data_IF_735895085259
#
_entry.id   IF_735895085259
#
_cell.length_a   1.000
_cell.length_b   1.000
_cell.length_c   1.000
_cell.angle_alpha   90.00
_cell.angle_beta   90.00
_cell.angle_gamma   90.00
#
_symmetry.space_group_name_H-M   'P 1'
#
loop_
_entity.id
_entity.type
_entity.pdbx_description
1 polymer ?
#
# COMPACT_ATOMS: atom_id res chain seq x y z
N UNK A 1 23.09 5.51 75.11
CA UNK A 1 22.33 4.58 74.24
C UNK A 1 22.53 5.46 72.78
N UNK A 2 23.23 5.24 71.79
CA UNK A 2 22.90 5.66 70.61
C UNK A 2 22.44 5.52 69.21
N UNK A 3 21.28 6.52 69.16
CA UNK A 3 20.21 5.89 67.92
C UNK A 3 20.73 6.05 66.63
N UNK A 4 21.22 5.24 65.61
CA UNK A 4 21.97 4.93 64.56
C UNK A 4 20.34 5.29 63.84
N UNK A 5 20.80 6.44 62.74
CA UNK A 5 19.98 6.80 61.67
C UNK A 5 19.84 5.49 60.44
N UNK A 6 18.46 5.19 60.65
CA UNK A 6 18.12 4.18 59.21
C UNK A 6 18.27 4.49 58.18
N UNK A 7 19.34 4.98 57.30
CA UNK A 7 19.66 5.08 55.84
C UNK A 7 18.44 4.36 55.22
N UNK A 8 16.95 4.76 55.26
CA UNK A 8 16.51 4.19 54.33
C UNK A 8 16.72 4.34 52.21
N UNK A 9 17.65 3.51 52.14
CA UNK A 9 17.99 3.31 50.61
C UNK A 9 16.76 3.23 49.81
N UNK A 10 16.16 4.43 49.37
CA UNK A 10 15.00 4.19 47.92
C UNK A 10 15.85 3.21 47.08
N UNK A 11 15.24 2.07 46.90
CA UNK A 11 15.46 1.69 45.18
C UNK A 11 14.43 2.34 44.10
N UNK A 12 15.35 3.05 43.39
CA UNK A 12 15.02 3.25 41.97
C UNK A 12 14.71 2.23 41.45
N UNK A 13 13.76 2.00 41.63
CA UNK A 13 13.70 0.47 40.19
C UNK A 13 13.89 1.13 38.90
N UNK A 14 15.15 0.88 38.10
CA UNK A 14 15.42 1.71 36.67
C UNK A 14 14.83 0.24 35.89
N UNK A 15 13.89 0.51 34.87
CA UNK A 15 13.44 -0.40 34.28
C UNK A 15 14.30 -0.37 32.92
N UNK A 16 15.00 -1.16 32.57
CA UNK A 16 15.22 -0.77 31.06
C UNK A 16 14.80 -1.49 29.84
N UNK A 17 14.31 -0.93 28.77
CA UNK A 17 13.61 -0.95 27.33
C UNK A 17 14.66 -1.73 26.19
N UNK A 18 14.44 -3.26 26.25
CA UNK A 18 15.33 -3.81 25.12
C UNK A 18 14.66 -4.14 24.20
N UNK A 19 15.16 -3.60 23.02
CA UNK A 19 14.55 -3.91 21.60
C UNK A 19 15.46 -4.85 20.43
N UNK A 20 14.87 -6.12 20.37
CA UNK A 20 15.39 -6.88 19.48
C UNK A 20 14.83 -6.82 18.18
N UNK A 21 15.71 -6.79 17.15
CA UNK A 21 15.79 -7.20 15.53
C UNK A 21 15.67 -8.29 15.16
N UNK A 22 14.36 -9.08 14.96
CA UNK A 22 14.71 -10.93 14.41
C UNK A 22 15.18 -10.48 13.34
N UNK A 23 15.34 -11.30 12.59
CA UNK A 23 15.22 -11.65 10.94
C UNK A 23 14.12 -12.48 10.68
N UNK A 24 13.77 -11.97 9.58
CA UNK A 24 12.40 -11.39 8.94
C UNK A 24 12.71 -11.73 7.14
N UNK A 25 11.48 -12.41 7.02
CA UNK A 25 11.67 -12.34 5.05
C UNK A 25 11.70 -10.86 4.16
N UNK A 26 11.43 -9.91 4.94
CA UNK A 26 11.67 -8.88 4.88
C UNK A 26 13.22 -8.27 4.42
N UNK A 27 13.40 -8.68 6.29
CA UNK A 27 15.16 -8.09 6.92
C UNK A 27 15.69 -9.99 6.91
N UNK A 28 16.17 -10.24 5.96
CA UNK A 28 16.41 -11.35 6.38
C UNK A 28 17.85 -11.56 6.99
N UNK A 29 19.06 -10.37 7.56
CA UNK A 29 19.74 -10.34 8.15
C UNK A 29 19.81 -8.71 9.35
N UNK A 30 19.33 -9.14 10.30
CA UNK A 30 19.71 -8.05 11.17
C UNK A 30 20.96 -7.13 11.09
N UNK A 31 21.79 -7.30 10.67
CA UNK A 31 23.46 -7.08 10.76
C UNK A 31 23.70 -6.25 9.50
N UNK A 32 22.74 -6.37 8.67
CA UNK A 32 22.54 -5.33 6.98
C UNK A 32 22.17 -3.80 7.49
N UNK A 33 21.51 -3.78 8.74
CA UNK A 33 21.11 -2.58 9.09
C UNK A 33 21.73 -1.49 8.98
N UNK A 34 21.87 -0.34 8.46
CA UNK A 34 22.81 0.94 8.76
C UNK A 34 23.20 1.38 10.05
N UNK A 35 24.29 1.79 10.55
CA UNK A 35 24.42 1.94 11.65
C UNK A 35 23.86 3.15 12.12
N UNK A 36 23.32 4.12 11.39
CA UNK A 36 22.37 5.35 11.39
C UNK A 36 21.42 4.85 12.07
N UNK A 37 20.98 3.54 12.15
CA UNK A 37 19.77 3.31 12.40
C UNK A 37 19.41 3.24 13.72
N UNK A 38 18.51 4.07 14.75
CA UNK A 38 17.90 4.25 16.51
C UNK A 38 17.01 4.71 16.28
N UNK A 39 16.45 4.30 17.43
CA UNK A 39 14.96 4.62 17.98
C UNK A 39 15.31 5.65 18.86
N UNK A 40 14.06 6.06 19.09
CA UNK A 40 13.16 7.34 19.63
C UNK A 40 11.84 7.05 20.57
N UNK A 41 12.33 7.25 21.72
CA UNK A 41 11.29 7.80 22.78
C UNK A 41 10.72 8.96 22.73
N UNK A 42 9.39 9.06 22.21
CA UNK A 42 8.48 10.67 22.16
C UNK A 42 7.61 10.52 23.07
N UNK A 43 7.31 11.36 23.98
CA UNK A 43 6.22 12.08 24.88
C UNK A 43 6.03 13.55 24.39
N UNK A 44 4.54 13.63 25.04
CA UNK A 44 4.29 15.05 24.96
C UNK A 44 4.93 15.82 25.99
N UNK A 45 5.01 17.05 25.08
CA UNK A 45 6.41 18.29 26.02
C UNK A 45 5.18 18.35 27.51
N UNK A 46 5.52 18.20 28.84
CA UNK A 46 5.56 18.48 29.92
C UNK A 46 6.69 18.96 30.49
N UNK A 47 6.19 20.11 31.30
CA UNK A 47 7.16 21.74 31.82
C UNK A 47 8.58 21.26 32.38
N UNK A 48 9.37 20.90 31.42
CA UNK A 48 10.84 20.75 32.13
C UNK A 48 11.51 19.50 32.05
N UNK A 49 10.75 18.41 31.08
CA UNK A 49 11.05 17.10 31.31
C UNK A 49 12.15 16.92 29.62
N UNK A 50 12.61 15.80 29.31
CA UNK A 50 13.44 15.32 28.72
C UNK A 50 12.36 14.67 27.93
N UNK A 51 11.73 15.08 26.69
CA UNK A 51 10.67 14.76 25.32
C UNK A 51 11.26 13.42 24.77
N UNK A 52 12.38 13.33 24.50
CA UNK A 52 12.80 12.74 23.53
C UNK A 52 14.19 11.87 23.97
N UNK A 53 13.85 10.97 24.35
CA UNK A 53 14.78 9.74 24.45
C UNK A 53 15.21 8.77 23.06
N UNK A 54 16.60 8.62 23.15
CA UNK A 54 17.33 8.05 21.93
C UNK A 54 17.99 7.05 22.43
N UNK A 55 18.13 5.72 21.43
CA UNK A 55 18.81 4.83 21.56
C UNK A 55 19.87 4.34 19.90
N UNK A 56 20.92 4.22 20.23
CA UNK A 56 21.69 3.59 18.79
C UNK A 56 21.73 1.87 18.80
N UNK A 57 21.25 1.35 17.26
CA UNK A 57 21.43 0.05 17.17
C UNK A 57 22.90 -0.18 17.95
N UNK A 58 23.00 -1.36 18.79
CA UNK A 58 24.11 -2.43 18.80
C UNK A 58 24.05 -3.50 17.86
N UNK A 59 25.53 -3.94 18.21
CA UNK A 59 26.33 -4.86 17.45
C UNK A 59 25.25 -6.52 17.63
N UNK A 60 24.36 -6.39 18.69
CA UNK A 60 23.58 -7.56 18.47
C UNK A 60 22.55 -7.28 17.90
N UNK A 61 22.30 -5.91 17.15
CA UNK A 61 21.16 -5.82 16.62
C UNK A 61 19.88 -5.82 17.74
N UNK A 62 20.47 -4.85 18.68
CA UNK A 62 19.32 -4.85 19.65
C UNK A 62 19.42 -2.87 19.83
N UNK A 63 18.29 -2.22 20.10
CA UNK A 63 18.35 -1.15 20.98
C UNK A 63 17.82 -1.17 22.26
N UNK A 64 18.88 -0.57 23.14
CA UNK A 64 18.44 0.07 24.52
C UNK A 64 18.30 0.86 25.14
N UNK A 65 17.26 1.25 25.97
CA UNK A 65 17.06 2.14 26.82
C UNK A 65 17.22 1.66 27.92
N UNK A 66 18.45 2.12 29.09
CA UNK A 66 18.78 1.64 29.77
C UNK A 66 17.94 2.15 31.00
N UNK A 67 17.53 3.50 31.42
CA UNK A 67 17.31 4.16 32.11
C UNK A 67 16.20 4.87 31.53
N UNK A 68 14.64 4.54 31.52
CA UNK A 68 13.20 5.84 31.63
C UNK A 68 13.09 6.44 32.76
N UNK A 69 12.23 7.60 32.51
CA UNK A 69 12.47 8.59 33.73
C UNK A 69 11.23 8.48 34.65
N UNK A 70 11.56 7.66 36.13
CA UNK A 70 10.36 7.91 36.70
C UNK A 70 9.52 8.67 36.83
N UNK A 71 8.48 8.75 35.75
CA UNK A 71 7.56 9.55 35.42
C UNK A 71 6.67 8.98 34.94
N UNK A 72 5.08 9.04 35.40
CA UNK A 72 3.96 7.98 34.90
C UNK A 72 3.66 8.87 33.59
N UNK A 73 4.36 8.30 31.99
CA UNK A 73 4.20 9.19 30.93
C UNK A 73 3.72 7.55 30.02
N UNK A 74 3.05 7.55 28.53
CA UNK A 74 3.54 7.07 27.80
C UNK A 74 4.11 7.74 26.55
N UNK A 75 5.02 6.81 25.84
CA UNK A 75 5.79 7.28 25.43
C UNK A 75 5.64 6.24 23.72
N UNK A 76 5.61 7.43 22.69
CA UNK A 76 5.51 6.60 21.16
C UNK A 76 7.29 6.16 20.78
N UNK A 77 7.40 4.87 21.26
CA UNK A 77 8.65 4.16 20.24
C UNK A 77 8.39 4.37 18.57
N UNK A 78 9.49 5.12 17.71
CA UNK A 78 9.88 4.88 16.75
C UNK A 78 11.10 4.25 15.90
N UNK A 79 11.43 3.18 15.21
CA UNK A 79 12.93 3.13 15.06
C UNK A 79 13.27 3.80 13.59
N UNK A 80 13.99 4.40 13.19
CA UNK A 80 14.15 5.25 12.39
C UNK A 80 15.62 4.52 11.53
N UNK A 81 14.90 4.03 10.13
CA UNK A 81 16.68 3.25 9.83
C UNK A 81 16.68 3.96 7.99
N UNK A 82 17.49 4.47 7.40
CA UNK A 82 17.40 4.88 5.85
C UNK A 82 16.48 3.41 5.44
N UNK A 83 17.09 2.21 5.19
CA UNK A 83 16.63 1.28 3.96
C UNK A 83 15.07 0.69 4.83
N UNK A 84 15.10 0.48 6.00
CA UNK A 84 14.13 -0.35 6.34
C UNK A 84 13.01 0.78 7.33
N UNK A 85 11.80 -0.01 7.32
CA UNK A 85 10.57 0.88 7.73
C UNK A 85 10.08 -0.09 8.77
N UNK A 86 9.84 0.08 10.65
CA UNK A 86 9.02 -0.91 11.13
C UNK A 86 8.43 0.01 11.72
N UNK A 87 7.24 -0.97 12.50
CA UNK A 87 5.98 -0.47 12.84
C UNK A 87 6.42 0.96 14.19
N UNK A 88 5.64 1.00 14.68
CA UNK A 88 6.05 2.54 16.20
C UNK A 88 5.28 1.70 17.29
N UNK A 89 5.65 1.64 18.17
CA UNK A 89 5.11 1.46 19.73
C UNK A 89 4.52 2.16 20.36
N UNK A 90 3.63 1.83 21.12
CA UNK A 90 3.21 2.66 22.55
C UNK A 90 3.86 2.29 23.45
N UNK A 91 4.81 2.45 24.80
CA UNK A 91 5.43 2.38 25.56
C UNK A 91 4.53 3.12 26.96
N UNK A 92 4.11 2.29 27.87
CA UNK A 92 3.22 3.09 28.67
C UNK A 92 4.23 2.52 30.13
N UNK A 93 4.97 3.94 30.89
CA UNK A 93 6.31 3.69 32.10
C UNK A 93 5.42 4.41 33.07
N UNK A 94 5.26 3.80 34.34
CA UNK A 94 4.84 4.06 35.76
C UNK A 94 5.63 5.31 36.56
N UNK A 95 5.07 5.58 37.51
CA UNK A 95 5.68 6.58 38.22
C UNK A 95 7.27 6.17 38.83
N UNK A 96 7.21 5.19 38.98
CA UNK A 96 7.95 4.33 39.45
C UNK A 96 9.60 4.98 38.38
N UNK A 97 9.35 4.18 37.34
CA UNK A 97 10.17 4.03 36.00
C UNK A 97 9.84 2.97 35.48
N UNK A 98 9.10 1.83 36.50
CA UNK A 98 8.53 0.45 35.14
C UNK A 98 8.02 0.38 33.93
N UNK A 99 8.26 -0.60 33.31
CA UNK A 99 7.28 -0.55 32.51
C UNK A 99 6.18 -1.05 32.16
N UNK A 100 4.84 -0.47 32.57
CA UNK A 100 3.30 -1.12 32.25
C UNK A 100 2.95 -2.05 31.11
N UNK A 101 3.52 -1.58 30.48
CA UNK A 101 3.17 -2.35 28.91
C UNK A 101 3.62 -1.58 27.31
N UNK A 102 3.20 -2.89 26.64
CA UNK A 102 4.14 -2.31 24.90
C UNK A 102 3.34 -2.67 23.83
N UNK A 103 2.67 -1.77 23.10
CA UNK A 103 1.57 -2.16 22.17
C UNK A 103 2.19 -1.67 20.93
N UNK A 104 1.76 -2.50 20.03
CA UNK A 104 1.94 -2.27 18.27
C UNK A 104 0.89 -0.99 18.31
N UNK A 105 1.51 -0.24 17.99
CA UNK A 105 0.43 1.05 17.37
C UNK A 105 0.69 1.42 15.69
N UNK A 106 -0.37 2.78 15.05
CA UNK A 106 0.00 2.96 14.01
C UNK A 106 -0.69 4.05 13.74
N UNK A 107 -0.26 5.31 12.97
CA UNK A 107 -0.28 6.58 12.62
C UNK A 107 -1.88 7.19 12.34
N UNK A 108 -2.42 7.84 13.27
CA UNK A 108 -4.29 7.97 13.11
C UNK A 108 -4.79 7.26 13.89
N UNK A 109 -4.33 5.63 15.11
CA UNK A 109 -4.99 5.13 16.17
C UNK A 109 -5.01 5.95 17.10
N UNK A 110 -5.95 6.18 17.53
CA UNK A 110 -6.75 6.96 18.72
C UNK A 110 -5.97 6.63 19.83
N UNK A 111 -5.29 6.84 20.91
CA UNK A 111 -4.25 6.71 21.98
C UNK A 111 -5.17 5.66 22.64
N UNK A 112 -6.27 5.66 23.49
CA UNK A 112 -7.28 4.72 24.16
C UNK A 112 -6.99 3.17 23.52
N UNK A 113 -7.09 3.33 22.03
CA UNK A 113 -6.73 2.29 21.30
C UNK A 113 -5.58 1.39 21.67
N UNK A 114 -5.87 0.48 22.60
CA UNK A 114 -4.47 -0.62 22.55
C UNK A 114 -3.95 -1.77 21.55
N UNK A 115 -3.57 -1.53 20.60
CA UNK A 115 -3.56 -2.25 19.52
C UNK A 115 -2.85 -3.78 20.07
N UNK A 116 -2.39 -4.60 19.22
CA UNK A 116 -1.14 -5.86 19.72
C UNK A 116 -0.65 -5.67 20.37
N UNK A 117 -0.46 -6.33 21.43
CA UNK A 117 -0.10 -6.45 22.87
C UNK A 117 1.61 -7.56 22.59
N UNK A 118 2.55 -6.23 23.37
CA UNK A 118 3.85 -7.14 22.74
C UNK A 118 4.42 -7.68 24.50
N UNK A 119 4.08 -6.37 25.24
CA UNK A 119 4.24 -7.02 27.21
C UNK A 119 2.59 -5.89 27.44
N UNK A 120 3.26 -6.99 28.83
CA UNK A 120 2.11 -6.51 29.46
C UNK A 120 2.24 -6.52 30.91
N UNK A 121 2.32 -5.60 32.07
CA UNK A 121 2.73 -6.43 33.57
C UNK A 121 1.68 -6.95 34.19
N UNK A 122 1.25 -8.25 34.62
CA UNK A 122 0.51 -8.97 34.83
C UNK A 122 0.48 -8.27 36.38
N UNK A 123 -0.59 -8.03 36.99
CA UNK A 123 -1.06 -7.71 38.24
C UNK A 123 -0.64 -8.62 39.66
N UNK A 124 -0.75 -9.38 39.16
CA UNK A 124 0.35 -10.34 39.92
C UNK A 124 1.45 -10.77 40.01
N UNK A 125 2.26 -10.09 39.26
CA UNK A 125 3.92 -9.87 38.96
C UNK A 125 4.54 -8.87 39.32
N UNK A 126 5.64 -8.59 40.13
CA UNK A 126 6.42 -7.53 39.70
C UNK A 126 6.81 -7.32 38.75
N UNK A 127 6.91 -6.30 38.09
CA UNK A 127 7.39 -5.75 36.37
C UNK A 127 8.81 -6.09 36.58
N UNK A 128 9.48 -6.73 35.54
CA UNK A 128 10.53 -6.93 35.58
C UNK A 128 11.40 -6.04 35.40
N UNK A 129 13.09 -5.75 35.85
CA UNK A 129 14.17 -4.77 35.37
C UNK A 129 14.57 -4.16 34.44
N UNK A 130 14.11 -5.55 33.34
CA UNK A 130 14.46 -5.87 31.88
C UNK A 130 13.22 -6.19 31.36
N UNK A 131 13.04 -5.18 30.33
CA UNK A 131 11.82 -5.86 29.02
C UNK A 131 12.06 -5.64 27.97
N UNK A 132 12.32 -6.72 27.24
CA UNK A 132 12.56 -7.42 25.90
C UNK A 132 11.46 -7.78 25.06
N UNK A 133 11.23 -7.13 23.59
CA UNK A 133 10.24 -6.82 22.69
C UNK A 133 11.14 -7.08 21.33
N UNK A 134 10.63 -7.50 20.30
CA UNK A 134 10.91 -7.79 18.85
C UNK A 134 10.08 -7.01 18.52
N UNK A 135 11.27 -5.85 18.17
CA UNK A 135 10.62 -4.83 16.64
C UNK A 135 10.42 -5.81 15.18
N UNK A 136 9.35 -5.83 14.59
CA UNK A 136 8.94 -5.93 13.42
C UNK A 136 9.27 -4.67 11.68
N UNK A 137 10.08 -5.29 11.32
CA UNK A 137 10.77 -4.78 9.87
C UNK A 137 8.82 -4.32 8.60
N UNK A 138 8.67 -3.81 8.65
CA UNK A 138 7.37 -3.96 7.54
C UNK A 138 7.55 -3.80 6.01
N UNK A 139 9.02 -3.30 5.74
CA UNK A 139 9.17 -3.02 4.35
C UNK A 139 10.22 -2.10 3.67
N UNK A 140 11.13 -2.24 3.04
CA UNK A 140 12.08 -1.50 2.58
C UNK A 140 12.03 -0.15 1.98
N UNK A 141 12.16 1.24 2.40
CA UNK A 141 12.16 2.22 1.82
C UNK A 141 12.99 2.24 0.51
N UNK A 142 11.92 2.59 -0.66
CA UNK A 142 12.36 2.70 -1.93
C UNK A 142 12.01 4.90 -2.07
N UNK A 143 13.00 5.36 -2.16
CA UNK A 143 12.93 6.53 -2.51
C UNK A 143 12.97 7.19 -4.07
N UNK A 144 13.06 5.83 -4.48
CA UNK A 144 13.69 6.71 -5.97
C UNK A 144 12.29 5.69 -6.84
N UNK A 145 12.01 6.40 -7.85
CA UNK A 145 11.17 5.54 -8.86
C UNK A 145 11.63 5.60 -10.49
N UNK A 146 11.80 4.49 -10.71
CA UNK A 146 12.51 3.78 -12.13
C UNK A 146 11.48 4.48 -13.13
N UNK A 147 12.30 5.21 -14.02
CA UNK A 147 12.00 5.91 -14.98
C UNK A 147 11.37 4.36 -16.40
N UNK A 148 10.20 4.62 -16.68
CA UNK A 148 9.91 4.11 -17.35
C UNK A 148 10.71 3.46 -18.42
N UNK A 149 11.02 2.20 -18.70
CA UNK A 149 12.30 1.71 -19.80
C UNK A 149 11.35 1.08 -20.91
N UNK A 150 11.43 1.41 -22.16
CA UNK A 150 11.26 0.67 -23.44
C UNK A 150 11.46 -0.62 -22.98
N UNK A 151 10.06 -1.63 -23.11
CA UNK A 151 10.72 -2.93 -22.91
C UNK A 151 9.65 -3.83 -24.04
N UNK A 152 10.38 -4.08 -25.76
CA UNK A 152 10.02 -4.85 -26.67
C UNK A 152 9.14 -5.66 -25.94
N UNK A 153 9.32 -6.52 -25.16
CA UNK A 153 8.25 -7.80 -24.20
C UNK A 153 6.76 -6.62 -24.26
N UNK A 154 7.01 -5.17 -23.74
CA UNK A 154 5.86 -4.83 -23.01
C UNK A 154 4.59 -4.35 -24.83
N UNK A 155 5.63 -3.88 -25.38
CA UNK A 155 5.06 -3.66 -26.51
C UNK A 155 4.42 -4.51 -27.16
N UNK A 156 4.37 -5.92 -27.29
CA UNK A 156 3.70 -6.92 -27.76
C UNK A 156 2.42 -7.10 -27.12
N UNK A 157 2.99 -7.19 -25.23
CA UNK A 157 1.73 -7.03 -24.72
C UNK A 157 0.95 -5.70 -24.46
N UNK A 158 0.95 -4.77 -25.63
CA UNK A 158 -0.16 -3.90 -25.53
C UNK A 158 -1.42 -4.20 -26.65
N UNK A 159 -2.99 -4.20 -26.00
CA UNK A 159 -3.80 -4.44 -26.86
C UNK A 159 -4.19 -4.45 -27.96
N UNK A 160 -3.67 -2.69 -28.35
CA UNK A 160 -3.42 -2.33 -29.62
C UNK A 160 -2.65 -2.39 -30.80
N UNK A 161 -1.39 -2.98 -30.42
CA UNK A 161 -0.26 -3.72 -31.33
C UNK A 161 -0.01 -4.69 -31.64
N UNK A 162 -1.22 -5.71 -30.72
CA UNK A 162 -1.51 -7.09 -31.10
C UNK A 162 -2.51 -6.99 -31.99
N UNK A 163 -3.60 -6.52 -31.75
CA UNK A 163 -4.88 -5.75 -33.08
C UNK A 163 -4.60 -5.51 -34.06
N UNK A 164 -3.23 -4.36 -34.20
CA UNK A 164 -2.95 -3.92 -35.15
C UNK A 164 -2.14 -5.35 -36.06
N UNK A 165 -1.12 -6.00 -35.56
CA UNK A 165 -0.68 -7.29 -36.11
C UNK A 165 -1.70 -8.34 -36.57
N UNK A 166 -2.61 -8.36 -35.54
CA UNK A 166 -4.10 -9.13 -36.24
C UNK A 166 -3.85 -8.77 -37.68
N UNK A 167 -4.78 -7.44 -37.38
CA UNK A 167 -5.54 -6.98 -38.57
C UNK A 167 -4.90 -7.17 -39.36
N UNK A 168 -3.05 -6.68 -39.59
CA UNK A 168 -2.57 -6.88 -40.63
C UNK A 168 -2.23 -8.00 -41.28
N UNK A 169 -2.31 -9.07 -40.51
CA UNK A 169 -2.47 -10.54 -40.79
C UNK A 169 -3.74 -11.19 -41.42
N UNK A 170 -4.96 -10.53 -40.94
CA UNK A 170 -6.07 -10.95 -41.83
C UNK A 170 -6.10 -10.31 -43.05
N UNK A 171 -5.51 -8.84 -43.02
CA UNK A 171 -5.65 -7.90 -44.24
C UNK A 171 -4.80 -8.99 -45.75
N UNK A 172 -3.37 -9.49 -45.21
CA UNK A 172 -2.77 -9.74 -46.52
C UNK A 172 -3.08 -11.60 -46.85
N UNK A 173 -3.34 -11.90 -44.96
CA UNK A 173 -3.62 -13.30 -44.93
C UNK A 173 -4.88 -14.16 -45.54
N UNK A 174 -6.01 -13.62 -45.65
CA UNK A 174 -7.38 -13.78 -45.84
C UNK A 174 -7.28 -13.38 -47.45
N UNK A 175 -6.79 -12.71 -48.35
CA UNK A 175 -6.58 -13.04 -49.82
C UNK A 175 -5.70 -14.47 -50.07
N UNK A 176 -4.87 -14.48 -49.17
CA UNK A 176 -4.06 -15.81 -49.57
C UNK A 176 -5.13 -17.02 -49.34
N UNK A 177 -5.44 -17.60 -48.31
CA UNK A 177 -5.90 -18.37 -48.09
C UNK A 177 -7.39 -18.42 -48.46
N UNK A 178 -8.23 -17.48 -49.04
CA UNK A 178 -9.40 -17.67 -50.35
C UNK A 178 -8.61 -17.89 -51.37
N UNK A 179 -7.91 -17.51 -52.47
CA UNK A 179 -7.21 -18.15 -53.29
C UNK A 179 -6.95 -19.59 -53.08
N UNK A 180 -6.88 -20.55 -52.16
CA UNK A 180 -6.20 -21.74 -51.91
C UNK A 180 -7.72 -22.58 -51.83
N UNK A 181 -8.37 -22.08 -51.28
CA UNK A 181 -9.69 -22.73 -50.92
C UNK A 181 -10.59 -23.43 -51.89
N UNK A 182 -11.39 -24.77 -52.47
CA UNK A 182 -11.65 -25.03 -52.64
C UNK A 182 -13.22 -24.33 -52.99
N UNK A 183 -13.89 -24.60 -54.09
CA UNK A 183 -15.37 -23.54 -54.58
C UNK A 183 -16.55 -23.84 -53.42
N UNK A 184 -16.89 -25.58 -53.09
CA UNK A 184 -17.78 -25.46 -52.23
C UNK A 184 -17.75 -24.51 -50.78
N UNK A 185 -16.38 -24.62 -50.42
CA UNK A 185 -15.99 -24.47 -49.11
C UNK A 185 -15.83 -22.57 -49.03
N UNK A 186 -15.74 -21.77 -50.63
CA UNK A 186 -15.58 -20.34 -50.28
C UNK A 186 -17.00 -19.80 -50.40
N UNK A 187 -17.87 -20.46 -51.10
CA UNK A 187 -19.88 -20.20 -50.84
C UNK A 187 -20.19 -20.42 -49.78
N UNK A 188 -19.50 -21.56 -48.76
CA UNK A 188 -20.10 -21.84 -47.45
C UNK A 188 -19.43 -20.05 -46.13
N UNK A 189 -18.70 -20.08 -46.80
CA UNK A 189 -17.59 -18.75 -46.06
C UNK A 189 -18.17 -17.34 -46.78
N UNK A 190 -18.14 -17.07 -47.47
CA UNK A 190 -19.59 -15.84 -48.24
C UNK A 190 -20.70 -15.77 -47.48
N UNK A 191 -21.30 -16.97 -47.51
CA UNK A 191 -22.51 -17.21 -46.44
C UNK A 191 -22.76 -16.59 -44.61
N UNK A 192 -21.36 -17.41 -44.55
CA UNK A 192 -21.09 -17.30 -42.89
C UNK A 192 -20.73 -15.99 -42.87
N UNK A 193 -20.27 -15.52 -43.74
CA UNK A 193 -19.44 -13.76 -44.01
C UNK A 193 -20.58 -12.95 -43.79
N UNK A 194 -21.29 -13.31 -44.57
CA UNK A 194 -22.80 -12.31 -45.12
C UNK A 194 -23.61 -12.11 -43.55
N UNK A 195 -23.66 -13.66 -42.84
CA UNK A 195 -24.40 -13.30 -41.41
C UNK A 195 -23.83 -12.99 -40.27
N UNK A 196 -22.35 -12.54 -39.99
CA UNK A 196 -21.77 -12.15 -39.03
C UNK A 196 -21.59 -10.68 -38.70
N UNK A 197 -22.25 -10.15 -38.07
CA UNK A 197 -21.67 -8.49 -37.69
C UNK A 197 -20.99 -7.79 -37.93
N UNK A 198 -19.58 -8.77 -37.05
CA UNK A 198 -18.34 -8.21 -36.96
C UNK A 198 -17.62 -8.37 -37.81
N UNK A 199 -17.88 -8.96 -39.25
CA UNK A 199 -17.41 -9.08 -40.64
C UNK A 199 -17.50 -7.80 -41.59
N UNK A 200 -18.78 -7.62 -41.24
CA UNK A 200 -19.26 -6.18 -42.19
C UNK A 200 -18.83 -5.12 -41.34
N UNK A 201 -18.59 -4.77 -40.23
CA UNK A 201 -17.79 -3.66 -39.10
C UNK A 201 -16.43 -3.82 -39.96
N UNK A 202 -15.75 -5.03 -39.85
CA UNK A 202 -14.31 -5.19 -40.88
C UNK A 202 -13.79 -5.21 -42.12
N UNK A 203 -14.92 -5.45 -43.04
CA UNK A 203 -15.11 -5.31 -44.44
C UNK A 203 -15.13 -3.48 -44.81
N UNK A 204 -15.77 -3.08 -43.97
CA UNK A 204 -16.54 -1.29 -43.77
C UNK A 204 -15.02 -0.67 -43.98
N UNK A 205 -14.27 -1.31 -42.88
CA UNK A 205 -13.17 -0.34 -42.40
C UNK A 205 -11.51 -0.90 -42.47
N UNK A 206 -12.13 -1.49 -43.40
CA UNK A 206 -10.45 -1.95 -44.54
C UNK A 206 -10.89 -1.59 -46.05
N UNK A 207 -11.70 -1.29 -46.19
CA UNK A 207 -12.37 -0.72 -47.75
C UNK A 207 -11.87 1.20 -47.64
N UNK A 208 -11.97 1.25 -46.57
CA UNK A 208 -11.57 3.00 -46.37
C UNK A 208 -13.13 3.44 -46.12
N UNK A 209 -14.31 2.72 -45.80
CA UNK A 209 -15.05 3.49 -44.91
C UNK A 209 -15.27 3.70 -43.95
N UNK A 210 -15.07 4.92 -43.18
CA UNK A 210 -15.11 5.46 -41.89
C UNK A 210 -16.01 4.63 -41.15
N UNK A 211 -15.86 3.42 -40.24
CA UNK A 211 -16.24 2.41 -39.11
C UNK A 211 -16.11 3.23 -37.99
N UNK A 212 -17.19 3.70 -37.43
CA UNK A 212 -17.19 4.27 -36.01
C UNK A 212 -17.18 2.66 -35.32
N UNK A 213 -15.85 2.55 -34.63
CA UNK A 213 -15.97 1.58 -33.70
C UNK A 213 -16.27 1.40 -32.16
N UNK A 214 -15.99 2.90 -32.01
CA UNK A 214 -16.54 3.29 -30.51
C UNK A 214 -18.17 2.95 -30.61
N UNK A 215 -18.82 4.20 -31.54
CA UNK A 215 -20.43 3.95 -31.65
C UNK A 215 -21.36 2.59 -31.90
N UNK A 216 -20.56 1.64 -32.34
CA UNK A 216 -20.84 0.37 -32.73
C UNK A 216 -20.90 -0.41 -30.96
N UNK A 217 -19.69 -0.20 -30.36
CA UNK A 217 -19.64 -1.38 -29.48
C UNK A 217 -20.77 -0.47 -28.42
N UNK A 218 -20.60 0.88 -28.09
CA UNK A 218 -21.54 2.19 -27.48
C UNK A 218 -23.21 1.17 -27.95
N UNK A 219 -23.70 0.79 -28.69
CA UNK A 219 -24.85 0.42 -29.26
C UNK A 219 -25.57 1.57 -29.56
N UNK A 220 -25.19 2.66 -30.43
CA UNK A 220 -25.21 4.20 -30.93
C UNK A 220 -25.34 4.27 -32.32
N UNK A 221 -24.60 3.34 -32.95
CA UNK A 221 -24.64 3.42 -34.83
C UNK A 221 -26.01 2.63 -35.29
N UNK A 222 -26.36 3.20 -36.53
CA UNK A 222 -27.87 2.34 -36.51
C UNK A 222 -27.46 1.08 -37.28
N UNK A 223 -28.22 0.41 -36.86
CA UNK A 223 -27.53 -1.15 -38.06
C UNK A 223 -28.91 -1.36 -38.97
N UNK A 224 -28.96 -2.03 -39.72
CA UNK A 224 -29.34 -2.11 -41.20
C UNK A 224 -30.45 -2.68 -40.91
N UNK A 225 -31.37 -2.41 -39.85
CA UNK A 225 -32.87 -2.51 -39.53
C UNK A 225 -33.50 -1.67 -39.02
N UNK A 226 -32.83 -0.26 -39.03
CA UNK A 226 -33.56 1.40 -38.46
C UNK A 226 -33.86 1.80 -39.36
N UNK A 227 -34.20 1.40 -40.43
CA UNK A 227 -34.86 2.45 -41.60
C UNK A 227 -36.61 2.60 -41.50
N UNK A 228 -37.25 2.39 -40.54
CA UNK A 228 -38.59 2.41 -40.22
C UNK A 228 -39.26 3.01 -38.95
N UNK A 229 -39.57 3.99 -38.92
CA UNK A 229 -40.11 4.55 -37.95
C UNK A 229 -38.98 5.77 -37.04
N UNK A 230 -38.51 6.86 -37.29
CA UNK A 230 -38.86 8.15 -36.37
C UNK A 230 -38.87 9.09 -37.28
N UNK A 231 -39.14 9.80 -37.56
CA UNK A 231 -39.35 11.18 -37.12
C UNK A 231 -39.16 11.84 -36.05
N UNK A 232 -38.66 13.32 -36.07
CA UNK A 232 -38.44 14.42 -34.91
C UNK A 232 -37.43 14.17 -33.90
N UNK A 233 -36.99 15.02 -33.62
CA UNK A 233 -36.56 16.20 -32.23
C UNK A 233 -34.92 15.59 -32.19
N UNK A 234 -34.66 16.77 -32.79
CA UNK A 234 -33.15 17.47 -32.35
C UNK A 234 -33.28 17.96 -31.34
N UNK A 235 -31.44 17.90 -30.45
CA UNK A 235 -31.54 19.10 -29.36
C UNK A 235 -31.62 19.03 -27.96
N UNK A 236 -30.55 19.40 -27.20
CA UNK A 236 -30.39 19.89 -26.25
C UNK A 236 -31.23 20.17 -24.75
N UNK A 237 -30.47 19.63 -23.50
CA UNK A 237 -30.90 20.53 -22.54
C UNK A 237 -29.98 20.13 -21.31
N UNK A 238 -29.49 20.95 -20.70
CA UNK A 238 -28.65 20.56 -19.63
C UNK A 238 -29.47 21.51 -18.45
N UNK A 239 -29.62 20.55 -17.36
CA UNK A 239 -30.29 21.36 -15.94
C UNK A 239 -28.78 21.20 -14.76
N UNK A 240 -29.13 22.24 -14.18
CA UNK A 240 -28.69 22.46 -13.16
C UNK A 240 -29.55 21.85 -11.43
N UNK A 241 -28.84 21.29 -10.36
CA UNK A 241 -29.34 21.67 -9.42
C UNK A 241 -28.16 21.30 -8.29
N UNK A 242 -27.95 22.36 -7.06
CA UNK A 242 -28.41 23.01 -6.38
C UNK A 242 -27.74 22.99 -5.17
N UNK A 243 -27.18 24.00 -4.62
CA UNK A 243 -26.46 25.02 -3.75
C UNK A 243 -27.43 25.14 -2.91
N UNK A 244 -27.68 24.47 -1.60
CA UNK A 244 -28.61 25.31 -0.51
C UNK A 244 -27.69 25.60 0.21
N UNK A 245 -27.30 26.86 0.59
CA UNK A 245 -27.26 27.63 1.36
C UNK A 245 -28.36 27.35 3.33
N UNK A 246 -27.66 26.97 4.52
CA UNK A 246 -28.32 27.37 5.38
C UNK A 246 -27.21 27.60 6.52
N UNK A 247 -27.68 29.09 7.35
CA UNK A 247 -27.46 29.37 8.32
C UNK A 247 -27.88 28.93 9.38
N UNK A 248 -26.40 28.81 10.35
CA UNK A 248 -26.52 28.21 12.19
C UNK A 248 -25.28 28.90 12.73
#
# INVERSE_FOLDING_TARGET
MLIAPLLLLCHIAVASLVISIPASPILPNPQMLPATTHATLTTLPSAGNVHVLTASLSHSSTLVFPELPAQQESYLLDIRSSEYAFIPYRVDVAADGSILGVWETFRGNPWDNRGVEKYVVDDSRQSPDSVVIEARAVGRRGFYEERAKFSPLSLVKNPMILMAIVALGFTFGMPKLMENMDPEMRAEFEQQSRASPMNAATSNAMTGGGFDLAGWMAGTSPGPMASTDSASGGTTGRESSNAARLRG
#
